data_IF_515153678334
#
_entry.id   IF_515153678334
#
_cell.length_a   1.000
_cell.length_b   1.000
_cell.length_c   1.000
_cell.angle_alpha   90.00
_cell.angle_beta   90.00
_cell.angle_gamma   90.00
#
_symmetry.space_group_name_H-M   'P 1'
#
loop_
_entity.id
_entity.type
_entity.pdbx_description
1 polymer ?
#
# COMPACT_ATOMS: atom_id res chain seq x y z
N UNK A 1 4.65 16.58 -6.15
CA UNK A 1 4.49 15.81 -5.57
C UNK A 1 3.89 14.58 -5.48
N UNK A 2 4.28 13.81 -5.77
CA UNK A 2 4.61 11.89 -5.30
C UNK A 2 3.13 11.99 -5.69
N UNK A 3 3.12 11.10 -7.10
CA UNK A 3 2.05 10.04 -7.32
C UNK A 3 3.01 8.33 -7.11
N UNK A 4 4.02 8.39 -6.54
CA UNK A 4 4.62 7.40 -6.28
C UNK A 4 3.73 6.31 -4.78
N UNK A 5 3.01 6.85 -4.23
CA UNK A 5 2.70 6.37 -3.55
C UNK A 5 1.77 4.80 -2.86
N UNK A 6 1.11 4.80 -4.64
CA UNK A 6 0.29 3.75 -4.88
C UNK A 6 1.30 2.60 -4.87
N UNK A 7 2.12 2.71 -5.03
CA UNK A 7 2.81 1.29 -4.93
C UNK A 7 3.80 0.82 -4.38
N UNK A 8 3.56 2.04 -2.97
CA UNK A 8 4.45 1.42 -1.68
C UNK A 8 3.57 0.36 -0.76
N UNK A 9 3.92 -0.73 0.29
CA UNK A 9 3.18 -1.63 0.81
C UNK A 9 2.35 -0.51 2.01
N UNK A 10 1.02 -0.82 1.88
CA UNK A 10 0.59 0.09 3.12
C UNK A 10 1.25 -0.18 4.30
N UNK A 11 1.28 0.92 5.12
CA UNK A 11 1.66 0.98 6.57
C UNK A 11 0.72 0.22 7.43
N UNK A 12 0.86 -0.72 8.49
CA UNK A 12 -0.16 -0.99 9.47
C UNK A 12 -0.49 0.26 10.48
N UNK A 13 -1.58 0.34 10.80
CA UNK A 13 -2.26 1.45 11.47
C UNK A 13 -1.42 0.91 13.06
N UNK A 14 -1.01 2.47 13.96
CA UNK A 14 -0.25 1.76 15.25
C UNK A 14 -1.36 1.37 16.48
N UNK A 15 -1.04 0.76 17.31
CA UNK A 15 -1.85 0.97 18.59
C UNK A 15 -2.91 1.91 18.73
N UNK A 16 -2.52 3.14 18.82
CA UNK A 16 -2.98 4.66 19.34
C UNK A 16 -4.06 4.96 17.76
N UNK A 17 -3.73 4.42 16.78
CA UNK A 17 -4.36 4.69 15.35
C UNK A 17 -5.77 3.69 15.29
N UNK A 18 -5.68 3.13 16.19
CA UNK A 18 -7.21 2.80 16.38
C UNK A 18 -7.85 2.78 17.20
N UNK A 19 -8.77 4.34 16.89
CA UNK A 19 -9.98 4.34 17.90
C UNK A 19 -10.59 3.29 18.52
N UNK A 20 -10.54 3.10 19.37
CA UNK A 20 -10.82 1.99 20.25
C UNK A 20 -12.20 1.54 20.70
N UNK A 21 -12.72 2.94 20.62
CA UNK A 21 -14.18 3.81 20.85
C UNK A 21 -14.61 3.31 19.74
N UNK A 22 -14.28 2.22 18.03
CA UNK A 22 -15.07 2.29 17.34
C UNK A 22 -15.43 3.12 16.33
N UNK A 23 -14.63 3.38 16.25
CA UNK A 23 -14.50 4.51 15.11
C UNK A 23 -15.15 3.71 13.58
N UNK A 24 -16.13 3.86 13.21
CA UNK A 24 -16.20 3.33 11.59
C UNK A 24 -15.82 4.03 10.46
N UNK A 25 -15.09 3.28 9.47
CA UNK A 25 -14.56 2.15 9.18
C UNK A 25 -13.48 1.83 10.02
N UNK A 26 -13.06 0.72 10.24
CA UNK A 26 -11.93 0.21 10.92
C UNK A 26 -10.21 0.55 10.58
N UNK A 27 -9.88 1.11 11.34
CA UNK A 27 -8.63 1.44 10.40
C UNK A 27 -7.59 0.11 10.27
N UNK A 28 -7.75 -0.84 10.70
CA UNK A 28 -7.82 -2.10 9.96
C UNK A 28 -8.56 -2.92 8.66
N UNK A 29 -9.56 -2.30 8.44
CA UNK A 29 -10.41 -2.58 7.67
C UNK A 29 -10.01 -2.48 6.43
N UNK A 30 -9.81 -1.10 6.43
CA UNK A 30 -9.18 0.10 5.37
C UNK A 30 -7.38 -1.07 4.96
N UNK A 31 -6.26 -1.02 6.01
CA UNK A 31 -5.34 -1.29 5.72
C UNK A 31 -5.50 -2.91 5.12
N UNK A 32 -6.40 -3.73 5.29
CA UNK A 32 -6.48 -4.74 4.41
C UNK A 32 -6.69 -4.73 3.20
N UNK A 33 -8.03 -4.25 3.34
CA UNK A 33 -8.64 -3.82 1.36
C UNK A 33 -7.52 -2.94 0.91
N UNK A 34 -6.93 -2.60 1.52
CA UNK A 34 -5.40 -1.27 0.46
C UNK A 34 -4.25 -2.70 0.62
N UNK A 35 -3.91 -4.00 1.14
CA UNK A 35 -3.12 -4.29 1.21
C UNK A 35 -3.29 -5.65 0.01
N UNK A 36 -4.20 -5.57 0.01
CA UNK A 36 -5.11 -6.87 -0.60
C UNK A 36 -4.52 -6.29 -2.53
N UNK A 37 -4.94 -5.11 -2.64
CA UNK A 37 -5.31 -4.20 -3.69
C UNK A 37 -3.46 -3.81 -3.79
N UNK A 38 -2.67 -3.82 -3.52
CA UNK A 38 -1.17 -3.59 -3.37
C UNK A 38 -0.85 -4.89 -3.52
N UNK A 39 -1.30 -6.09 -2.46
CA UNK A 39 -0.64 -6.85 -3.63
C UNK A 39 -1.25 -7.69 -4.74
N UNK A 40 -2.27 -7.42 -5.13
CA UNK A 40 -2.20 -7.70 -6.67
C UNK A 40 -1.89 -7.12 -7.37
N UNK A 41 -1.62 -5.55 -7.50
CA UNK A 41 -0.75 -4.71 -8.11
C UNK A 41 0.51 -5.22 -8.16
N UNK A 42 1.64 -5.89 -7.33
CA UNK A 42 2.68 -6.10 -6.77
C UNK A 42 2.90 -7.74 -8.13
N UNK A 43 1.95 -8.66 -7.76
CA UNK A 43 1.42 -9.92 -8.95
C UNK A 43 1.73 -9.44 -9.99
N UNK A 44 0.73 -8.40 -10.40
CA UNK A 44 0.58 -7.99 -11.39
C UNK A 44 1.92 -7.07 -12.35
N UNK A 45 2.30 -6.49 -11.44
CA UNK A 45 3.62 -5.90 -11.20
C UNK A 45 5.20 -6.47 -11.59
N UNK A 46 5.28 -7.96 -10.61
CA UNK A 46 6.09 -8.66 -11.03
C UNK A 46 6.23 -10.02 -12.03
N UNK A 47 4.97 -10.10 -13.10
CA UNK A 47 4.77 -10.60 -14.01
C UNK A 47 4.58 -9.46 -14.92
N UNK A 48 5.21 -8.32 -14.89
CA UNK A 48 5.36 -7.89 -15.91
C UNK A 48 6.91 -6.97 -15.76
N UNK A 49 7.44 -7.34 -14.74
CA UNK A 49 8.92 -6.47 -14.05
C UNK A 49 9.65 -7.32 -14.17
N UNK A 50 9.56 -8.51 -14.95
CA UNK A 50 10.41 -9.12 -16.28
C UNK A 50 11.06 -7.87 -17.39
N UNK A 51 10.45 -7.11 -17.30
CA UNK A 51 10.51 -5.94 -18.57
C UNK A 51 10.92 -4.82 -18.00
N UNK A 52 10.48 -4.40 -17.04
CA UNK A 52 10.96 -2.90 -16.33
C UNK A 52 10.92 -2.41 -15.06
N UNK A 53 12.13 -3.03 -14.71
CA UNK A 53 12.72 -2.35 -13.59
C UNK A 53 14.04 -1.76 -14.58
N UNK A 54 13.80 -0.58 -15.15
CA UNK A 54 14.42 0.69 -14.97
C UNK A 54 13.53 2.31 -14.97
N UNK A 55 13.16 2.69 -13.77
CA UNK A 55 13.15 3.85 -13.58
C UNK A 55 13.00 4.37 -12.20
N UNK A 56 13.88 5.01 -11.23
CA UNK A 56 15.12 5.78 -11.52
C UNK A 56 15.60 6.31 -10.13
N UNK A 57 16.56 5.93 -9.70
CA UNK A 57 17.30 7.07 -8.48
C UNK A 57 17.48 8.77 -8.94
N UNK A 58 17.18 9.52 -8.05
CA UNK A 58 17.46 10.93 -8.70
C UNK A 58 17.10 11.73 -7.58
N UNK A 59 17.87 12.17 -6.60
CA UNK A 59 17.58 13.67 -5.52
C UNK A 59 16.84 13.28 -4.70
#
# INVERSE_FOLDING_TARGET
MSSIDSLQEPIPPGDYDCCESGCEPCVWDVYYADRAAWQKQQAAQKSAETKEDQSTEGD
#
